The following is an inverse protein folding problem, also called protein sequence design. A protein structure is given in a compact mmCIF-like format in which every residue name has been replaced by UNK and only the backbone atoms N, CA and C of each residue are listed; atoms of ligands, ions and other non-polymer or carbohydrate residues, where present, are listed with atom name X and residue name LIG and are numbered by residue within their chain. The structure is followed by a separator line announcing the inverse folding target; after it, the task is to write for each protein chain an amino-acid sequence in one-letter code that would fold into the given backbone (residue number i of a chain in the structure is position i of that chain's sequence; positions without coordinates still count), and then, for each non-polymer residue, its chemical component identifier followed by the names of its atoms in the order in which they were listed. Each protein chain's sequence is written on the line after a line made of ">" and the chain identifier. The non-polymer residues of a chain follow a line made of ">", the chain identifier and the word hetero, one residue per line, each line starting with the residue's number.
data_IF_531352656670
#
_entry.id   IF_531352656670
#
_cell.length_a   1.000
_cell.length_b   1.000
_cell.length_c   1.000
_cell.angle_alpha   90.00
_cell.angle_beta   90.00
_cell.angle_gamma   90.00
#
_symmetry.space_group_name_H-M   'P 1'
#
loop_
_entity.id
_entity.type
_entity.pdbx_description
1 polymer ?
#
# COMPACT_ATOMS: atom_id res chain seq x y z
N UNK A 1 -10.39 -11.92 9.76
CA UNK A 1 -9.53 -10.59 9.34
C UNK A 1 -8.01 -10.37 10.07
N UNK A 2 -7.43 -9.45 9.59
CA UNK A 2 -5.70 -9.41 9.95
C UNK A 2 -5.29 -8.28 9.80
N UNK A 3 -5.98 -6.95 10.13
CA UNK A 3 -5.46 -5.52 10.29
C UNK A 3 -3.85 -6.06 10.32
N UNK A 4 -2.87 -6.83 10.46
CA UNK A 4 -1.74 -7.09 10.53
C UNK A 4 -0.76 -6.94 9.13
N UNK A 5 -2.09 -7.63 7.87
CA UNK A 5 -1.32 -8.07 7.10
C UNK A 5 -1.70 -6.85 6.05
N UNK A 6 -2.61 -6.36 6.20
CA UNK A 6 -2.52 -4.77 5.20
C UNK A 6 -1.29 -4.21 6.03
N UNK A 7 -1.24 -3.82 6.89
CA UNK A 7 -0.11 -3.04 7.52
C UNK A 7 1.11 -3.79 7.09
N UNK A 8 1.19 -4.76 6.72
CA UNK A 8 2.82 -5.59 6.55
C UNK A 8 2.71 -5.14 5.00
N UNK A 9 2.05 -5.50 4.40
CA UNK A 9 1.71 -5.26 2.82
C UNK A 9 2.41 -3.48 2.58
N UNK A 10 1.75 -2.69 3.53
CA UNK A 10 1.60 -1.30 2.83
C UNK A 10 3.06 -0.64 3.71
N UNK A 11 4.05 -1.40 4.73
CA UNK A 11 5.19 -1.18 4.81
C UNK A 11 6.02 -1.60 3.79
N UNK A 12 6.04 -2.78 3.36
CA UNK A 12 6.59 -3.91 2.41
C UNK A 12 6.60 -2.67 0.48
N UNK A 13 5.22 -2.29 0.32
CA UNK A 13 5.28 -1.30 -0.79
C UNK A 13 6.00 -0.25 -0.44
N UNK A 14 6.21 0.92 0.78
CA UNK A 14 6.33 1.91 1.16
C UNK A 14 8.53 1.22 0.91
N UNK A 15 8.83 0.23 1.26
CA UNK A 15 10.22 -0.12 1.35
C UNK A 15 10.80 -0.35 -0.14
N UNK A 16 9.74 -1.18 -1.01
CA UNK A 16 9.94 -1.06 -2.25
C UNK A 16 9.76 -0.09 -3.03
N UNK A 17 9.49 1.48 -2.71
CA UNK A 17 9.08 2.31 -3.60
C UNK A 17 10.46 3.03 -3.39
N UNK A 18 11.14 3.29 -1.94
CA UNK A 18 11.59 3.58 -1.70
C UNK A 18 13.71 3.10 -2.56
N UNK A 19 13.42 1.93 -2.44
CA UNK A 19 14.62 1.42 -3.16
C UNK A 19 14.36 1.15 -4.63
N UNK A 20 13.57 1.86 -5.44
CA UNK A 20 12.94 2.01 -6.80
C UNK A 20 12.55 0.97 -7.48
N UNK A 21 11.99 0.04 -6.28
CA UNK A 21 11.31 -1.17 -7.03
C UNK A 21 9.90 -0.43 -7.31
N UNK A 22 9.62 -0.01 -8.56
CA UNK A 22 7.93 0.48 -8.15
C UNK A 22 6.75 -0.76 -8.76
N UNK A 23 7.40 -1.34 -9.08
CA UNK A 23 6.09 -2.45 -9.77
C UNK A 23 6.06 -2.96 -8.81
N UNK A 24 7.34 -3.91 -8.13
CA UNK A 24 7.11 -4.04 -6.35
C UNK A 24 5.87 -3.72 -5.79
N UNK A 25 6.46 -2.59 -5.58
CA UNK A 25 5.87 -1.25 -4.77
C UNK A 25 4.19 -1.38 -4.89
N UNK A 26 4.10 -1.18 -6.28
CA UNK A 26 2.44 -0.90 -6.82
C UNK A 26 1.90 -2.47 -6.16
N UNK A 27 2.49 -3.53 -6.21
CA UNK A 27 1.65 -4.92 -6.13
C UNK A 27 1.24 -4.40 -4.59
N UNK A 28 2.45 -4.24 -4.14
CA UNK A 28 2.40 -4.21 -2.58
C UNK A 28 1.28 -3.45 -1.96
N UNK A 29 1.56 -2.25 -2.84
CA UNK A 29 0.26 -1.38 -2.19
C UNK A 29 -0.92 -1.71 -2.40
N UNK A 30 -1.27 -1.87 -3.60
CA UNK A 30 -2.64 -2.27 -4.03
C UNK A 30 -3.26 -3.05 -3.27
N UNK A 31 -2.47 -4.26 -2.90
CA UNK A 31 -2.83 -5.12 -1.94
C UNK A 31 -3.12 -4.66 -0.19
N UNK A 32 -2.36 -3.41 0.00
CA UNK A 32 -2.70 -3.01 1.35
C UNK A 32 -4.02 -2.42 0.89
N UNK A 33 -4.41 -1.81 0.10
CA UNK A 33 -5.36 -0.78 -0.41
C UNK A 33 -6.69 -1.96 -0.69
N UNK A 34 -6.83 -2.93 -1.18
CA UNK A 34 -7.96 -3.84 -1.22
C UNK A 34 -7.87 -4.11 0.41
N UNK A 35 -6.89 -4.53 1.00
CA UNK A 35 -7.29 -5.00 2.44
C UNK A 35 -7.97 -4.01 3.04
N UNK A 36 -7.60 -2.97 3.27
CA UNK A 36 -8.00 -1.56 4.26
C UNK A 36 -9.63 -1.40 3.73
N UNK A 37 -9.78 -1.90 2.34
CA UNK A 37 -11.21 -1.21 1.69
C UNK A 37 -12.16 -2.58 2.18
N UNK A 38 -11.84 -3.47 2.40
CA UNK A 38 -12.66 -4.60 2.67
C UNK A 38 -12.61 -4.65 4.20
N UNK A 39 -11.72 -4.44 5.33
CA UNK A 39 -12.00 -4.17 6.54
C UNK A 39 -12.44 -2.96 6.86
N UNK A 40 -13.21 -2.16 6.08
CA UNK A 40 -13.45 -0.77 5.94
C UNK A 40 -12.69 0.41 6.84
N UNK A 41 -11.42 0.28 6.68
CA UNK A 41 -10.35 1.09 7.53
C UNK A 41 -9.87 1.95 6.39
N UNK A 42 -11.02 2.77 6.42
CA UNK A 42 -10.91 4.02 5.39
C UNK A 42 -10.25 4.90 5.77
N UNK A 43 -9.44 5.08 7.41
CA UNK A 43 -8.87 5.40 7.90
C UNK A 43 -7.20 5.14 7.51
N UNK A 44 -7.14 4.51 7.02
CA UNK A 44 -5.72 4.11 6.67
C UNK A 44 -5.77 4.13 4.94
N UNK A 45 -6.97 4.02 4.69
CA UNK A 45 -7.12 4.08 2.63
C UNK A 45 -5.96 5.03 2.22
N UNK A 46 -5.95 6.48 2.95
CA UNK A 46 -5.66 7.92 2.40
C UNK A 46 -4.33 7.64 2.23
N UNK A 47 -3.32 7.34 3.24
CA UNK A 47 -1.99 7.46 3.32
C UNK A 47 -1.54 6.20 2.39
N UNK A 48 -1.81 4.90 1.83
CA UNK A 48 -2.08 4.15 1.21
C UNK A 48 -1.76 4.55 0.15
N UNK A 49 -3.25 4.92 -0.10
CA UNK A 49 -3.54 5.60 -1.78
C UNK A 49 -2.32 6.38 -1.97
N UNK A 50 -2.06 7.60 -1.28
CA UNK A 50 -1.49 9.03 -1.76
C UNK A 50 0.07 8.28 -1.83
N UNK A 51 0.96 7.09 -0.91
CA UNK A 51 1.85 6.37 -1.81
C UNK A 51 2.09 5.61 -2.93
N UNK A 52 0.70 5.11 -2.99
CA UNK A 52 0.39 4.55 -4.21
C UNK A 52 0.36 5.59 -5.38
N UNK A 53 -0.31 6.99 -5.58
CA UNK A 53 0.17 7.76 -6.33
C UNK A 53 1.48 8.53 -6.56
N UNK A 54 2.32 8.31 -5.40
CA UNK A 54 3.43 8.93 -5.79
C UNK A 54 4.61 7.69 -6.83
N UNK A 55 4.44 6.48 -6.32
CA UNK A 55 5.17 6.04 -7.51
C UNK A 55 4.40 5.93 -8.76
N UNK A 56 3.26 6.10 -8.85
CA UNK A 56 2.23 5.64 -10.35
C UNK A 56 2.78 7.18 -10.94
N UNK A 57 2.61 8.24 -10.26
CA UNK A 57 3.22 9.62 -11.14
C UNK A 57 4.59 9.94 -11.48
N UNK A 58 5.80 8.79 -11.21
CA UNK A 58 6.97 9.14 -11.68
C UNK A 58 7.07 7.88 -12.78
#
# INVERSE_FOLDING_TARGET
>A
MRPLLAHCHFGLGTLYARHGRREEAHVELSAAIELYRVMEMTFWLSPAEAALSQITNR
#
